data_IF_264901737828
#
_entry.id   IF_264901737828
#
_cell.length_a   1.000
_cell.length_b   1.000
_cell.length_c   1.000
_cell.angle_alpha   90.00
_cell.angle_beta   90.00
_cell.angle_gamma   90.00
#
_symmetry.space_group_name_H-M   'P 1'
#
loop_
_entity.id
_entity.type
_entity.pdbx_description
1 polymer ?
#
# COMPACT_ATOMS: atom_id res chain seq x y z
N UNK A 1 46.60 -50.64 27.19
CA UNK A 1 46.38 -52.49 26.78
C UNK A 1 45.11 -52.80 26.54
N UNK A 2 45.33 -52.69 25.36
CA UNK A 2 44.09 -53.53 24.57
C UNK A 2 42.51 -53.48 24.80
N UNK A 3 42.23 -53.08 23.27
CA UNK A 3 40.72 -53.39 22.80
C UNK A 3 41.77 -55.12 22.07
N UNK A 4 40.56 -55.54 21.58
CA UNK A 4 39.30 -55.40 20.70
C UNK A 4 38.07 -56.84 21.03
N UNK A 5 37.04 -57.10 21.02
CA UNK A 5 36.52 -57.85 19.95
C UNK A 5 34.88 -57.36 19.49
N UNK A 6 35.15 -57.66 18.02
CA UNK A 6 33.83 -57.76 17.62
C UNK A 6 33.85 -58.92 16.36
N UNK A 7 32.71 -59.20 15.49
CA UNK A 7 31.74 -60.07 15.77
C UNK A 7 31.60 -61.53 15.32
N UNK A 8 30.98 -62.41 14.62
CA UNK A 8 30.07 -62.37 13.71
C UNK A 8 28.54 -63.48 13.49
N UNK A 9 28.10 -63.02 12.43
CA UNK A 9 27.61 -63.38 11.20
C UNK A 9 26.23 -64.66 11.21
N UNK A 10 25.13 -64.38 10.76
CA UNK A 10 24.67 -65.50 10.05
C UNK A 10 23.93 -64.65 9.05
N UNK A 11 23.91 -64.92 7.58
CA UNK A 11 22.96 -65.25 6.57
C UNK A 11 21.89 -65.32 6.21
N UNK A 12 21.48 -64.92 5.30
CA UNK A 12 22.08 -65.44 3.60
C UNK A 12 21.32 -66.74 3.05
N UNK A 13 19.99 -66.49 2.53
CA UNK A 13 19.48 -67.17 1.29
C UNK A 13 18.60 -66.18 0.83
N UNK A 14 18.58 -65.82 -0.42
CA UNK A 14 18.82 -65.61 -2.06
C UNK A 14 17.77 -66.55 -2.78
N UNK A 15 17.32 -66.19 -3.55
CA UNK A 15 16.67 -66.58 -4.76
C UNK A 15 15.99 -66.07 -5.60
N UNK A 16 16.53 -65.36 -7.06
CA UNK A 16 17.28 -65.80 -8.34
C UNK A 16 15.61 -66.68 -8.73
N UNK A 17 14.94 -65.93 -10.04
CA UNK A 17 15.54 -65.78 -11.36
C UNK A 17 14.86 -65.10 -12.41
N UNK A 18 15.12 -64.25 -13.01
CA UNK A 18 14.69 -63.87 -14.40
C UNK A 18 16.04 -63.25 -15.30
N UNK A 19 16.76 -63.65 -15.63
CA UNK A 19 17.42 -62.61 -17.10
C UNK A 19 16.77 -63.15 -18.41
N UNK A 20 17.27 -61.73 -19.48
CA UNK A 20 17.38 -62.10 -20.48
C UNK A 20 17.63 -60.75 -21.19
N UNK A 21 19.23 -60.11 -21.04
CA UNK A 21 20.01 -60.27 -22.27
C UNK A 21 20.34 -58.96 -23.71
N UNK A 22 21.24 -58.59 -23.47
CA UNK A 22 21.85 -57.57 -24.17
C UNK A 22 21.89 -58.11 -25.80
N UNK A 23 21.36 -57.24 -26.66
CA UNK A 23 23.18 -57.18 -27.06
C UNK A 23 23.37 -55.79 -27.33
N UNK A 24 24.51 -55.20 -27.32
CA UNK A 24 25.25 -54.01 -27.79
C UNK A 24 25.83 -53.80 -29.34
N UNK A 25 24.92 -52.97 -30.16
CA UNK A 25 25.96 -52.48 -31.55
C UNK A 25 25.87 -51.35 -31.10
N UNK A 26 27.18 -50.34 -31.69
CA UNK A 26 27.17 -49.22 -32.09
C UNK A 26 27.22 -49.03 -33.25
N UNK A 27 26.46 -47.55 -33.65
CA UNK A 27 26.85 -46.72 -34.55
C UNK A 27 25.53 -45.76 -35.34
N UNK A 28 26.17 -44.77 -35.63
CA UNK A 28 25.45 -43.80 -36.86
C UNK A 28 24.05 -43.48 -36.55
N UNK A 29 23.87 -42.33 -36.81
CA UNK A 29 23.23 -41.49 -37.68
C UNK A 29 21.55 -40.85 -37.54
N UNK A 30 21.50 -40.06 -37.53
CA UNK A 30 20.31 -38.94 -37.80
C UNK A 30 19.30 -39.08 -36.56
N UNK A 31 19.79 -37.87 -35.72
CA UNK A 31 18.61 -37.44 -34.60
C UNK A 31 17.85 -36.49 -35.52
N UNK A 32 16.29 -36.65 -35.54
CA UNK A 32 15.54 -35.57 -35.89
C UNK A 32 15.57 -34.61 -35.40
N UNK A 33 16.33 -33.33 -35.68
CA UNK A 33 16.01 -32.01 -35.21
C UNK A 33 14.17 -31.48 -35.13
N UNK A 34 13.89 -31.74 -34.05
CA UNK A 34 12.22 -31.37 -33.67
C UNK A 34 12.66 -29.64 -33.56
N UNK A 35 12.33 -28.90 -34.28
CA UNK A 35 12.65 -27.41 -33.64
C UNK A 35 11.93 -26.76 -32.45
N UNK A 36 12.43 -27.32 -31.24
CA UNK A 36 12.00 -26.24 -30.24
C UNK A 36 12.32 -25.01 -30.13
N UNK A 37 11.60 -24.46 -30.73
CA UNK A 37 11.57 -23.10 -30.98
C UNK A 37 9.97 -22.59 -29.65
N UNK A 38 10.91 -21.82 -28.90
CA UNK A 38 10.05 -21.30 -27.35
C UNK A 38 10.69 -20.95 -26.56
N UNK A 39 11.62 -20.08 -26.94
CA UNK A 39 12.56 -19.68 -25.78
C UNK A 39 11.02 -18.36 -24.81
N UNK A 40 10.76 -18.87 -24.41
CA UNK A 40 9.30 -18.11 -23.98
C UNK A 40 9.99 -16.38 -22.99
N UNK A 41 10.40 -15.45 -23.54
CA UNK A 41 10.21 -14.04 -23.35
C UNK A 41 9.12 -13.80 -22.46
N UNK A 42 9.06 -12.74 -21.32
CA UNK A 42 7.32 -13.19 -20.57
C UNK A 42 6.15 -12.32 -21.10
N UNK A 43 5.18 -12.01 -20.73
CA UNK A 43 3.89 -11.18 -20.35
C UNK A 43 4.16 -9.95 -19.46
N UNK A 44 5.68 -8.82 -20.14
CA UNK A 44 5.35 -8.09 -19.52
C UNK A 44 4.98 -6.66 -19.82
N UNK A 45 4.14 -6.39 -20.98
CA UNK A 45 3.55 -5.30 -21.78
C UNK A 45 2.02 -5.17 -20.92
N UNK A 46 1.42 -6.26 -20.34
CA UNK A 46 0.07 -5.89 -19.35
C UNK A 46 0.52 -4.80 -18.22
N UNK A 47 1.54 -4.77 -17.81
CA UNK A 47 1.91 -3.95 -16.67
C UNK A 47 2.49 -2.73 -16.82
N UNK A 48 3.52 -2.51 -18.30
CA UNK A 48 3.47 -1.39 -18.44
C UNK A 48 2.72 -0.46 -19.09
N UNK A 49 1.52 -1.19 -19.28
CA UNK A 49 0.17 -0.40 -19.71
C UNK A 49 -0.71 0.39 -18.70
N UNK A 50 -0.87 -1.05 -17.88
CA UNK A 50 -1.55 -0.32 -16.33
C UNK A 50 -0.26 0.71 -15.92
N UNK A 51 1.05 0.84 -15.33
CA UNK A 51 1.49 1.94 -14.96
C UNK A 51 1.56 3.14 -15.75
N UNK A 52 1.61 3.30 -17.26
CA UNK A 52 1.00 4.47 -18.00
C UNK A 52 -0.58 4.99 -17.38
N UNK A 53 -1.57 4.02 -17.35
CA UNK A 53 -2.80 4.62 -16.92
C UNK A 53 -2.71 5.26 -15.66
N UNK A 54 -1.82 4.29 -14.22
CA UNK A 54 -2.19 5.16 -12.83
C UNK A 54 -1.21 6.22 -13.14
N UNK A 55 -0.57 6.19 -13.98
CA UNK A 55 0.16 7.59 -14.32
C UNK A 55 -0.76 8.47 -14.60
N UNK A 56 -1.14 8.60 -15.77
CA UNK A 56 -2.56 9.78 -16.02
C UNK A 56 -3.69 9.57 -15.08
N UNK A 57 -3.82 9.11 -14.73
CA UNK A 57 -4.97 9.02 -13.79
C UNK A 57 -4.38 9.95 -12.39
N UNK A 58 -2.92 9.58 -11.68
CA UNK A 58 -2.56 10.11 -10.71
C UNK A 58 -2.22 11.82 -11.50
N UNK A 59 -2.11 12.41 -12.39
CA UNK A 59 -1.77 13.52 -13.07
C UNK A 59 -2.91 13.80 -12.84
N UNK A 60 -4.09 13.28 -13.14
CA UNK A 60 -5.31 14.11 -13.13
C UNK A 60 -6.20 14.42 -11.18
N UNK A 61 -5.07 13.83 -10.40
CA UNK A 61 -5.72 13.38 -8.59
C UNK A 61 -6.61 12.57 -8.94
N UNK A 62 -6.95 11.58 -9.95
CA UNK A 62 -7.96 10.59 -10.21
C UNK A 62 -7.57 9.34 -9.04
N UNK A 63 -7.49 9.84 -7.92
CA UNK A 63 -7.28 8.00 -6.98
C UNK A 63 -8.66 6.91 -6.87
N UNK A 64 -9.88 7.63 -7.40
CA UNK A 64 -10.63 6.16 -7.09
C UNK A 64 -10.51 5.82 -8.72
N UNK A 65 -10.38 6.36 -9.78
CA UNK A 65 -9.80 5.43 -10.87
C UNK A 65 -8.61 4.72 -10.91
N UNK A 66 -7.43 5.57 -9.77
CA UNK A 66 -6.30 4.51 -9.57
C UNK A 66 -6.20 3.17 -8.38
N UNK A 67 -7.65 3.19 -8.16
CA UNK A 67 -8.19 1.81 -7.04
C UNK A 67 -8.67 0.92 -8.31
N UNK A 68 -9.46 1.32 -9.08
CA UNK A 68 -10.41 0.67 -9.50
C UNK A 68 -9.30 0.03 -11.06
N UNK A 69 -8.36 0.55 -11.28
CA UNK A 69 -7.56 0.25 -12.14
C UNK A 69 -6.76 -0.92 -11.48
N UNK A 70 -5.81 -0.58 -10.17
CA UNK A 70 -5.08 -1.58 -9.41
C UNK A 70 -5.63 -2.56 -9.09
N UNK A 71 -6.92 -2.70 -8.44
CA UNK A 71 -8.09 -3.80 -8.18
C UNK A 71 -8.01 -4.44 -9.42
N UNK A 72 -8.29 -4.28 -10.64
CA UNK A 72 -8.91 -5.20 -11.76
C UNK A 72 -7.38 -5.58 -12.32
N UNK A 73 -6.43 -5.34 -11.86
CA UNK A 73 -5.17 -5.58 -12.48
C UNK A 73 -4.24 -7.19 -11.47
N UNK A 74 -4.87 -6.56 -10.14
CA UNK A 74 -4.52 -7.42 -8.68
C UNK A 74 -5.03 -8.53 -8.95
N UNK A 75 -6.69 -8.64 -9.51
CA UNK A 75 -7.48 -9.78 -9.74
C UNK A 75 -7.11 -10.29 -10.61
N UNK A 76 -6.44 -9.96 -12.11
CA UNK A 76 -5.47 -10.37 -12.86
C UNK A 76 -4.31 -11.52 -12.57
N UNK A 77 -3.92 -10.64 -11.37
CA UNK A 77 -2.06 -10.90 -11.11
C UNK A 77 -2.19 -12.22 -9.81
N UNK A 78 -3.51 -12.47 -9.47
CA UNK A 78 -3.47 -13.33 -7.84
C UNK A 78 -2.99 -14.44 -7.60
N UNK A 79 -1.66 -15.24 -9.16
CA UNK A 79 -1.24 -16.19 -9.12
C UNK A 79 0.39 -15.73 -9.17
N UNK A 80 0.41 -14.66 -9.73
CA UNK A 80 1.70 -14.24 -9.79
C UNK A 80 2.87 -13.95 -8.43
N UNK A 81 3.87 -14.55 -8.53
CA UNK A 81 4.97 -13.76 -7.41
C UNK A 81 6.43 -13.03 -8.21
N UNK A 82 5.50 -11.92 -8.99
CA UNK A 82 6.34 -11.28 -9.41
C UNK A 82 6.55 -9.67 -8.95
N UNK A 83 7.95 -9.21 -8.92
CA UNK A 83 8.10 -8.01 -8.42
C UNK A 83 7.34 -6.81 -8.69
N UNK A 84 6.66 -7.53 -10.02
CA UNK A 84 5.94 -6.17 -10.68
C UNK A 84 4.28 -6.47 -9.94
N UNK A 85 4.40 -7.15 -9.33
CA UNK A 85 2.86 -7.18 -8.09
C UNK A 85 3.20 -6.21 -7.04
N UNK A 86 4.28 -5.30 -6.31
CA UNK A 86 4.58 -5.16 -5.31
C UNK A 86 4.36 -3.24 -6.14
N UNK A 87 4.53 -2.97 -7.01
CA UNK A 87 4.34 -2.15 -7.56
C UNK A 87 3.06 -1.57 -7.45
N UNK A 88 1.89 -2.41 -8.34
CA UNK A 88 0.48 -2.52 -7.91
C UNK A 88 -0.17 -2.54 -6.93
N UNK A 89 0.28 -3.43 -5.94
CA UNK A 89 -0.10 -3.01 -4.75
C UNK A 89 0.25 -1.86 -3.95
N UNK A 90 1.49 -1.53 -4.07
CA UNK A 90 1.94 0.18 -3.59
C UNK A 90 0.99 0.88 -4.13
N UNK A 91 1.17 1.23 -5.25
CA UNK A 91 0.00 1.93 -5.92
C UNK A 91 -1.72 2.25 -5.51
N UNK A 92 -2.11 1.03 -5.19
CA UNK A 92 -3.17 0.72 -4.80
C UNK A 92 -3.24 0.88 -3.09
N UNK A 93 -2.76 0.58 -2.34
CA UNK A 93 -2.56 1.21 -0.91
C UNK A 93 -2.22 2.47 -0.92
N UNK A 94 -1.07 2.85 -1.34
CA UNK A 94 -1.36 4.50 -1.58
C UNK A 94 -2.53 5.15 -1.47
N UNK A 95 -3.20 5.11 -2.58
CA UNK A 95 -4.47 5.12 -3.32
C UNK A 95 -5.47 5.25 -2.14
N UNK A 96 -5.66 3.93 -1.47
CA UNK A 96 -6.77 4.13 -0.42
C UNK A 96 -6.35 4.53 0.89
N UNK A 97 -4.99 5.04 1.02
CA UNK A 97 -4.52 6.10 2.27
C UNK A 97 -4.69 7.08 1.67
N UNK A 98 -4.75 7.49 0.69
CA UNK A 98 -5.15 8.95 0.22
C UNK A 98 -6.62 8.84 0.61
N UNK A 99 -7.47 8.36 0.32
CA UNK A 99 -9.29 8.16 0.12
C UNK A 99 -9.58 7.77 2.04
N UNK A 100 -8.51 7.53 3.23
CA UNK A 100 -8.54 6.87 3.87
C UNK A 100 -9.73 5.76 3.94
N UNK A 101 -9.16 4.78 3.16
CA UNK A 101 -9.80 3.75 3.49
C UNK A 101 -8.31 2.57 3.89
N UNK A 102 -8.50 2.89 5.09
CA UNK A 102 -7.30 1.79 5.76
C UNK A 102 -8.20 0.15 6.18
N UNK A 103 -9.37 -0.07 5.98
CA UNK A 103 -9.52 -1.69 5.67
C UNK A 103 -9.13 -2.27 4.63
N UNK A 104 -9.45 -1.58 3.44
CA UNK A 104 -9.16 -1.70 2.16
C UNK A 104 -7.78 -1.94 1.72
N UNK A 105 -6.74 -0.97 2.22
CA UNK A 105 -5.79 -1.06 2.13
C UNK A 105 -4.81 -2.14 2.92
N UNK A 106 -5.04 -2.43 4.25
CA UNK A 106 -4.78 -3.39 5.12
C UNK A 106 -4.90 -4.93 4.46
N UNK A 107 -6.44 -5.27 3.83
CA UNK A 107 -6.45 -6.43 3.04
C UNK A 107 -5.62 -6.15 1.88
N UNK A 108 -5.51 -5.51 1.05
CA UNK A 108 -4.25 -5.52 0.17
C UNK A 108 -2.82 -6.09 -0.21
N UNK A 109 -2.59 -5.02 1.40
CA UNK A 109 -0.82 -5.33 2.14
C UNK A 109 -1.16 -6.90 2.80
N UNK A 110 -2.03 -8.00 2.81
CA UNK A 110 -2.12 -8.51 3.35
C UNK A 110 -2.11 -9.93 2.47
N UNK A 111 -2.50 -9.67 1.05
CA UNK A 111 -2.30 -10.58 -0.05
C UNK A 111 -1.33 -11.00 -0.89
N UNK A 112 -0.48 -10.08 -0.09
CA UNK A 112 1.35 -9.91 -0.58
C UNK A 112 1.90 -11.96 -0.73
N UNK A 113 2.40 -12.01 -1.52
CA UNK A 113 3.19 -13.42 -1.23
C UNK A 113 4.17 -13.40 -0.26
N UNK A 114 4.76 -13.53 0.53
CA UNK A 114 6.06 -14.04 1.93
C UNK A 114 7.28 -13.22 0.93
N UNK A 115 7.59 -13.80 -0.14
CA UNK A 115 8.65 -13.20 -1.23
C UNK A 115 8.90 -11.86 -1.13
N UNK A 116 7.30 -11.42 -2.20
CA UNK A 116 7.79 -10.08 -2.46
C UNK A 116 7.20 -9.00 -0.93
N UNK A 117 6.58 -9.64 0.07
CA UNK A 117 6.31 -8.75 1.24
C UNK A 117 7.88 -8.56 1.98
N UNK A 118 8.61 -9.37 1.83
CA UNK A 118 10.13 -9.59 2.42
C UNK A 118 11.31 -8.01 1.99
N UNK A 119 10.54 -7.39 0.83
CA UNK A 119 11.36 -6.68 -0.45
C UNK A 119 11.26 -5.22 0.63
N UNK A 120 12.67 -4.34 1.08
CA UNK A 120 12.21 -3.58 1.17
C UNK A 120 11.53 -2.06 1.25
N UNK A 121 10.89 -2.37 -0.17
CA UNK A 121 10.00 -1.49 -0.46
C UNK A 121 8.44 -1.53 0.07
N UNK A 122 8.48 -3.09 0.37
CA UNK A 122 7.28 -3.86 1.13
C UNK A 122 7.26 -3.28 2.30
N UNK A 123 8.35 -3.35 2.81
CA UNK A 123 8.43 -3.30 4.35
C UNK A 123 8.36 -2.02 4.64
N UNK A 124 8.46 -1.02 3.92
CA UNK A 124 8.36 0.54 4.08
C UNK A 124 6.54 0.77 3.62
N UNK A 125 6.36 0.32 2.84
CA UNK A 125 4.56 0.63 2.79
C UNK A 125 4.15 0.30 4.02
N UNK A 126 4.69 -1.06 4.46
CA UNK A 126 3.86 -1.75 5.34
C UNK A 126 3.74 -0.52 6.96
N UNK A 127 5.18 -0.26 7.09
CA UNK A 127 5.69 0.63 8.30
C UNK A 127 5.01 1.89 7.95
N UNK A 128 4.93 2.55 7.01
CA UNK A 128 3.76 3.90 6.93
C UNK A 128 2.42 3.46 6.80
N UNK A 129 2.07 2.16 6.78
CA UNK A 129 0.42 1.84 6.70
C UNK A 129 0.39 1.23 8.22
N UNK A 130 1.37 0.89 8.76
CA UNK A 130 1.12 0.80 10.39
C UNK A 130 1.20 1.71 11.13
N UNK A 131 2.02 2.30 10.94
CA UNK A 131 2.29 3.36 11.40
C UNK A 131 0.50 4.71 11.35
N UNK A 132 -0.07 4.48 10.07
CA UNK A 132 -1.66 5.15 10.17
C UNK A 132 -2.43 4.84 11.37
N UNK A 133 -2.29 3.50 10.67
CA UNK A 133 -3.41 2.23 11.26
C UNK A 133 -3.34 2.46 13.15
N UNK A 134 -2.02 2.42 13.89
CA UNK A 134 -2.04 2.56 14.92
C UNK A 134 -1.77 4.45 15.52
N UNK A 135 -2.06 4.63 14.39
CA UNK A 135 -2.27 6.66 14.93
C UNK A 135 -0.49 7.57 15.15
N UNK A 136 0.14 6.85 15.04
CA UNK A 136 1.47 7.32 14.83
C UNK A 136 1.82 8.36 13.98
N UNK A 137 1.18 9.31 14.47
CA UNK A 137 1.24 10.49 13.87
C UNK A 137 3.36 11.36 13.52
N UNK A 138 3.79 11.36 14.55
CA UNK A 138 4.64 11.33 14.44
C UNK A 138 5.86 10.83 12.98
N UNK A 139 5.41 9.14 13.24
CA UNK A 139 6.44 8.50 12.60
C UNK A 139 5.80 8.37 11.11
N UNK A 140 4.65 8.79 10.55
CA UNK A 140 4.15 8.86 9.44
C UNK A 140 4.68 9.58 8.64
N UNK A 141 5.58 10.81 8.85
CA UNK A 141 6.30 11.62 8.09
C UNK A 141 7.25 11.18 8.03
N UNK A 142 7.89 10.58 8.85
CA UNK A 142 9.51 9.72 8.60
C UNK A 142 9.30 8.89 8.05
N UNK A 143 8.38 7.84 7.87
CA UNK A 143 7.89 6.41 7.15
C UNK A 143 7.84 6.89 5.81
N UNK A 144 6.72 8.22 5.60
CA UNK A 144 6.47 8.74 3.76
C UNK A 144 7.97 9.29 3.42
N UNK A 145 8.92 9.88 3.91
CA UNK A 145 10.18 10.03 3.25
C UNK A 145 11.56 8.88 3.46
N UNK A 146 11.06 7.90 4.46
CA UNK A 146 12.03 6.44 4.30
C UNK A 146 11.41 5.81 3.03
N UNK A 147 9.73 5.71 2.45
CA UNK A 147 9.61 4.75 1.25
C UNK A 147 9.76 5.86 0.16
N UNK A 148 9.80 6.81 0.31
CA UNK A 148 10.18 7.84 -1.28
C UNK A 148 11.38 7.80 -1.56
N UNK A 149 12.27 8.09 -0.56
CA UNK A 149 13.56 7.69 -0.45
C UNK A 149 14.40 5.88 -0.93
N UNK A 150 13.81 5.27 -1.13
CA UNK A 150 13.55 4.00 -1.54
C UNK A 150 13.02 3.61 -2.69
N UNK A 151 11.65 4.41 -2.97
CA UNK A 151 11.34 4.36 -4.38
C UNK A 151 12.28 5.21 -5.54
N UNK A 152 13.32 6.08 -4.78
CA UNK A 152 14.03 6.86 -5.59
C UNK A 152 15.26 5.97 -6.25
N UNK A 153 15.73 5.31 -5.44
CA UNK A 153 16.87 4.39 -5.20
C UNK A 153 16.70 3.24 -5.82
N UNK A 154 15.14 2.45 -6.23
CA UNK A 154 15.29 1.25 -6.72
C UNK A 154 15.28 1.38 -7.96
N UNK A 155 15.59 0.34 -8.55
CA UNK A 155 15.81 0.07 -10.45
C UNK A 155 14.57 -0.72 -10.53
N UNK A 156 13.55 0.05 -11.36
CA UNK A 156 12.79 -0.34 -12.22
C UNK A 156 12.61 -0.34 -13.32
N UNK A 157 12.02 -1.31 -14.00
CA UNK A 157 11.60 -1.33 -15.22
C UNK A 157 11.10 0.11 -16.32
N UNK A 158 10.46 0.87 -15.31
CA UNK A 158 9.74 1.79 -15.93
C UNK A 158 10.26 2.88 -15.46
N UNK A 159 11.03 4.12 -15.72
CA UNK A 159 11.27 4.95 -15.59
C UNK A 159 10.16 6.14 -14.70
N UNK A 160 9.05 5.56 -15.28
CA UNK A 160 7.78 6.97 -14.54
C UNK A 160 7.21 6.07 -13.20
N UNK A 161 8.10 4.78 -13.01
CA UNK A 161 7.43 4.45 -11.54
C UNK A 161 7.74 4.94 -10.30
N UNK A 162 8.92 5.68 -10.33
CA UNK A 162 9.78 6.10 -8.78
C UNK A 162 9.07 7.71 -9.10
N UNK A 163 8.30 8.25 -10.37
CA UNK A 163 8.01 9.51 -10.01
C UNK A 163 6.30 9.17 -9.42
N UNK A 164 5.76 8.17 -9.85
CA UNK A 164 4.48 7.99 -10.09
C UNK A 164 4.26 7.72 -7.95
N UNK A 165 5.00 6.89 -7.56
CA UNK A 165 5.10 6.47 -6.05
C UNK A 165 5.50 7.77 -5.51
N UNK A 166 6.29 8.73 -5.87
CA UNK A 166 6.57 9.94 -5.23
C UNK A 166 5.60 10.57 -4.92
N UNK A 167 4.90 10.59 -6.12
CA UNK A 167 3.46 11.79 -6.19
C UNK A 167 2.40 11.24 -5.39
N UNK A 168 2.21 9.90 -5.55
CA UNK A 168 1.17 9.27 -4.83
C UNK A 168 1.42 9.59 -2.90
N UNK A 169 2.48 8.98 -2.37
CA UNK A 169 2.92 9.85 -1.26
C UNK A 169 3.12 10.88 -1.13
N UNK A 170 3.44 11.75 -1.81
CA UNK A 170 3.39 13.29 -1.33
C UNK A 170 1.76 13.72 -1.14
N UNK A 171 0.91 13.10 -2.35
CA UNK A 171 -0.30 13.26 -2.24
C UNK A 171 -1.03 12.69 -1.04
N UNK A 172 -0.59 11.32 -0.29
CA UNK A 172 -1.09 10.79 1.04
C UNK A 172 -0.41 12.10 2.14
N UNK A 173 0.73 12.22 2.29
CA UNK A 173 1.05 12.94 3.35
C UNK A 173 0.28 14.54 3.08
N UNK A 174 -0.02 15.05 2.25
CA UNK A 174 -0.75 16.22 2.16
C UNK A 174 -2.16 16.11 2.60
N UNK A 175 -2.58 14.51 2.25
CA UNK A 175 -3.73 14.53 2.66
C UNK A 175 -4.61 13.85 4.19
N UNK A 176 -3.26 13.44 4.43
CA UNK A 176 -2.98 13.01 6.03
C UNK A 176 -2.81 14.43 6.73
N UNK A 177 -1.91 15.32 6.69
CA UNK A 177 -1.88 16.02 7.18
C UNK A 177 -3.20 17.28 7.29
N UNK A 178 -4.16 17.44 6.18
CA UNK A 178 -5.29 18.02 6.38
C UNK A 178 -6.54 17.78 7.21
N UNK A 179 -6.59 16.21 6.61
CA UNK A 179 -7.14 15.51 7.63
C UNK A 179 -7.29 15.93 9.13
N UNK A 180 -5.62 15.21 9.44
CA UNK A 180 -5.34 15.94 10.81
C UNK A 180 -5.55 16.90 11.56
N UNK A 181 -5.37 18.18 10.78
CA UNK A 181 -5.47 19.57 10.96
C UNK A 181 -6.84 20.09 11.23
N UNK A 182 -8.40 19.12 10.25
CA UNK A 182 -9.48 19.12 10.55
C UNK A 182 -10.30 18.44 11.74
N UNK A 183 -8.90 16.87 12.19
CA UNK A 183 -9.48 16.57 13.56
C UNK A 183 -9.06 17.58 14.21
N UNK A 184 -8.06 17.98 14.42
CA UNK A 184 -7.84 18.64 15.55
C UNK A 184 -8.45 19.87 15.86
N UNK A 185 -8.92 20.69 14.73
CA UNK A 185 -9.93 22.15 14.89
C UNK A 185 -11.06 21.70 15.51
N UNK A 186 -11.68 20.11 15.83
CA UNK A 186 -13.04 19.38 16.34
C UNK A 186 -13.10 19.43 17.25
N UNK A 187 -11.31 18.89 17.61
CA UNK A 187 -11.33 17.76 18.51
C UNK A 187 -10.67 18.53 19.67
N UNK A 188 -10.02 19.66 19.80
CA UNK A 188 -9.40 20.46 21.00
C UNK A 188 -9.99 22.23 21.09
N UNK A 189 -10.02 22.21 21.96
CA UNK A 189 -10.42 23.65 22.45
C UNK A 189 -9.08 24.58 22.41
N UNK A 190 -8.19 23.21 22.82
CA UNK A 190 -6.78 24.37 23.39
C UNK A 190 -5.79 23.14 22.85
N UNK A 191 -4.39 23.58 22.37
CA UNK A 191 -3.53 22.15 21.96
C UNK A 191 -1.97 22.98 22.02
N UNK A 192 -1.18 22.79 23.13
CA UNK A 192 0.09 23.44 23.05
C UNK A 192 0.44 22.62 21.81
N UNK A 193 1.68 23.96 21.05
CA UNK A 193 2.39 24.32 20.05
C UNK A 193 3.03 23.10 19.28
N UNK A 194 3.49 22.43 20.53
CA UNK A 194 4.78 20.88 20.80
C UNK A 194 4.01 19.67 20.10
N UNK A 195 2.64 19.78 20.72
CA UNK A 195 2.10 18.85 20.21
C UNK A 195 1.29 18.29 18.91
N UNK A 196 0.87 19.77 18.57
CA UNK A 196 0.76 20.01 17.11
C UNK A 196 1.52 20.20 16.30
N UNK A 197 2.76 20.63 16.64
CA UNK A 197 3.67 20.05 15.35
C UNK A 197 4.49 18.21 15.22
N UNK A 198 4.03 17.90 16.52
CA UNK A 198 4.41 16.09 16.51
C UNK A 198 3.12 15.75 15.62
N UNK A 199 1.11 16.04 15.82
CA UNK A 199 0.81 15.84 15.11
C UNK A 199 0.71 16.01 13.71
N UNK A 200 0.89 16.96 13.10
CA UNK A 200 1.52 17.77 11.60
C UNK A 200 2.36 17.75 11.00
N UNK A 201 3.78 16.90 11.73
CA UNK A 201 4.67 17.15 11.19
C UNK A 201 5.50 18.06 10.85
N UNK A 202 5.00 19.23 11.35
CA UNK A 202 5.69 21.04 10.83
C UNK A 202 6.60 21.17 11.92
N UNK A 203 7.02 22.03 11.20
CA UNK A 203 8.00 23.33 11.89
C UNK A 203 6.95 24.09 12.81
N UNK A 204 7.30 25.13 13.96
CA UNK A 204 6.83 25.78 14.05
C UNK A 204 6.19 26.94 13.70
N UNK A 205 7.40 27.50 12.80
CA UNK A 205 6.95 28.74 11.72
C UNK A 205 6.14 28.54 10.95
N UNK A 206 6.40 27.13 10.51
CA UNK A 206 5.00 26.87 9.07
C UNK A 206 3.39 26.06 9.62
N UNK A 207 3.61 25.79 11.00
CA UNK A 207 2.55 25.73 11.85
C UNK A 207 1.56 27.08 12.16
N UNK A 208 1.92 27.68 12.27
CA UNK A 208 1.64 29.20 12.81
C UNK A 208 1.42 29.84 11.69
N UNK A 209 1.61 29.80 10.40
CA UNK A 209 1.39 30.49 9.00
C UNK A 209 0.07 29.75 8.87
N UNK A 210 0.14 28.16 8.66
CA UNK A 210 -1.47 27.67 8.78
C UNK A 210 -2.40 27.57 9.59
N UNK A 211 -2.13 27.99 11.14
CA UNK A 211 -2.94 28.38 12.42
C UNK A 211 -3.44 30.01 11.66
N UNK A 212 -2.64 30.58 11.40
CA UNK A 212 -3.38 31.96 11.24
C UNK A 212 -4.28 32.24 9.94
N UNK A 213 -3.97 31.09 8.44
CA UNK A 213 -4.86 31.10 7.75
C UNK A 213 -6.36 30.15 7.77
N UNK A 214 -6.05 29.57 9.29
CA UNK A 214 -7.64 28.86 9.69
C UNK A 214 -8.17 29.41 10.90
N UNK A 215 -7.59 30.58 10.84
CA UNK A 215 -8.32 31.84 11.79
C UNK A 215 -7.89 31.21 13.73
N UNK A 216 -7.40 29.75 13.77
CA UNK A 216 -6.73 29.56 14.87
C UNK A 216 -6.04 30.73 15.52
N UNK A 217 -6.13 30.92 17.12
CA UNK A 217 -5.21 31.74 17.55
C UNK A 217 -4.33 31.26 18.62
N UNK A 218 -3.12 31.98 18.18
CA UNK A 218 -1.79 31.76 19.05
C UNK A 218 -1.15 32.90 20.31
N UNK A 219 -1.09 32.37 21.60
CA UNK A 219 -1.29 33.01 22.58
C UNK A 219 0.76 32.44 23.04
N UNK A 220 1.39 33.11 22.76
CA UNK A 220 2.63 33.48 22.82
C UNK A 220 3.38 33.27 24.18
N UNK A 221 2.50 33.51 24.87
CA UNK A 221 3.42 33.64 26.53
C UNK A 221 2.95 32.31 27.46
N UNK A 222 2.15 31.41 26.75
CA UNK A 222 1.77 30.19 27.07
C UNK A 222 2.36 29.10 25.69
N UNK A 223 2.30 29.14 24.57
CA UNK A 223 2.55 28.64 23.35
C UNK A 223 1.58 27.92 23.13
N UNK A 224 0.53 28.12 23.05
CA UNK A 224 -0.59 27.11 23.17
C UNK A 224 -1.61 27.54 21.51
N UNK A 225 -1.94 26.91 21.00
CA UNK A 225 -2.91 26.99 19.90
C UNK A 225 -4.57 27.01 20.70
N UNK A 226 -5.76 27.82 20.08
CA UNK A 226 -6.68 27.76 19.96
C UNK A 226 -7.63 27.49 18.85
N UNK A 227 -7.93 26.41 18.20
CA UNK A 227 -8.27 26.28 16.61
C UNK A 227 -9.66 27.35 16.39
N UNK A 228 -10.25 27.72 15.50
CA UNK A 228 -11.05 28.14 15.53
C UNK A 228 -12.47 27.58 15.51
N UNK A 229 -13.37 27.67 16.75
CA UNK A 229 -14.47 26.57 17.15
C UNK A 229 -14.70 27.10 15.58
N UNK A 230 -15.76 26.08 15.36
CA UNK A 230 -16.72 25.41 14.44
C UNK A 230 -18.26 25.93 15.10
N UNK A 231 -18.55 27.16 14.62
CA UNK A 231 -19.76 27.46 15.56
C UNK A 231 -21.00 26.59 15.05
N UNK A 232 -21.27 25.66 15.90
CA UNK A 232 -22.96 25.59 15.90
C UNK A 232 -24.18 25.77 15.16
N UNK A 233 -23.53 26.80 14.99
CA UNK A 233 -24.96 27.85 14.21
C UNK A 233 -25.01 27.48 12.82
N UNK A 234 -23.85 26.52 11.92
CA UNK A 234 -24.11 26.01 10.68
C UNK A 234 -24.96 25.08 10.52
N UNK A 235 -24.74 24.15 11.84
CA UNK A 235 -26.01 22.80 11.73
C UNK A 235 -27.77 23.29 12.19
N UNK A 236 -27.65 24.45 12.73
CA UNK A 236 -28.93 24.53 12.80
C UNK A 236 -29.45 25.16 11.35
N UNK A 237 -29.00 25.77 10.68
CA UNK A 237 -28.99 26.58 9.04
C UNK A 237 -29.56 25.12 8.36
N UNK A 238 -28.75 24.09 8.45
CA UNK A 238 -28.74 22.88 7.63
C UNK A 238 -30.21 22.03 7.87
N UNK A 239 -30.83 21.88 9.25
CA UNK A 239 -31.55 21.22 9.69
C UNK A 239 -32.99 22.19 9.11
N UNK A 240 -32.88 23.41 9.41
CA UNK A 240 -33.93 23.86 8.67
C UNK A 240 -34.43 23.99 7.18
N UNK A 241 -33.54 23.22 6.51
CA UNK A 241 -33.82 23.19 5.50
C UNK A 241 -34.75 21.49 4.83
N UNK A 242 -34.31 21.11 6.04
CA UNK A 242 -35.17 19.39 6.12
C UNK A 242 -36.73 19.46 6.30
N UNK A 243 -37.36 20.39 6.90
CA UNK A 243 -38.86 20.31 7.56
C UNK A 243 -39.62 20.58 6.35
N UNK A 244 -40.03 18.78 5.79
CA UNK A 244 -41.13 18.81 5.17
C UNK A 244 -42.52 19.31 5.83
N UNK A 245 -42.75 20.56 5.18
CA UNK A 245 -44.07 20.84 6.06
C UNK A 245 -45.72 19.64 5.65
N UNK A 246 -45.36 19.22 7.08
CA UNK A 246 -46.59 18.25 7.05
C UNK A 246 -48.06 19.61 8.01
N UNK A 247 -48.53 20.51 7.10
CA UNK A 247 -49.56 21.38 7.44
C UNK A 247 -50.49 20.85 6.18
N UNK A 248 -51.75 20.28 5.87
CA UNK A 248 -53.00 20.47 5.30
C UNK A 248 -53.48 19.38 5.11
N UNK A 249 -53.83 18.31 5.73
CA UNK A 249 -54.76 17.56 5.23
C UNK A 249 -55.84 17.25 6.32
N UNK A 250 -56.79 18.32 7.25
CA UNK A 250 -57.82 18.57 7.81
C UNK A 250 -58.84 19.04 7.16
N UNK A 251 -59.57 19.30 6.08
CA UNK A 251 -61.10 20.03 5.96
C UNK A 251 -61.49 19.26 4.84
N UNK A 252 -62.33 18.27 4.79
CA UNK A 252 -63.04 17.98 3.48
C UNK A 252 -64.37 17.43 4.00
N UNK A 253 -65.14 18.59 4.15
CA UNK A 253 -66.64 18.15 3.97
C UNK A 253 -66.86 18.17 2.52
N UNK A 254 -67.85 16.99 2.33
CA UNK A 254 -69.46 16.75 1.83
C UNK A 254 -69.78 15.15 1.98
#
# INVERSE_FOLDING_TARGET
MDNPLSPPKTRLVEDSVRSQSMPKLSASGGILFIPTDARSQPPEEPYLSLFTQIAALQANEDYYGIIQAAECADLVAASDDRPTQLLVTMSLVLSYLIVDDLSSAKFALMRLPNSVASLPLSQATLNLFASVWERRYEHVYSRGETLLNLAQQADFLCADVPRVIASLVTAFIESFRKRTLALMSKGYTTIPLNLAQGYLGLSGDDLLSIASAQAWRFDASTHILAPASVSRETWASQSARFSPTLRSIVDGRF
#
